data_IF_492126894466
#
_entry.id   IF_492126894466
#
_cell.length_a   1.000
_cell.length_b   1.000
_cell.length_c   1.000
_cell.angle_alpha   90.00
_cell.angle_beta   90.00
_cell.angle_gamma   90.00
#
_symmetry.space_group_name_H-M   'P 1'
#
loop_
_entity.id
_entity.type
_entity.pdbx_description
1 polymer ?
#
# COMPACT_ATOMS: atom_id res chain seq x y z
N UNK A 1 69.24 -10.68 14.08
CA UNK A 1 67.98 -10.82 12.88
C UNK A 1 66.93 -11.51 13.87
N UNK A 2 66.40 -10.38 13.92
CA UNK A 2 65.16 -10.78 14.54
C UNK A 2 63.51 -11.16 13.65
N UNK A 3 63.34 -12.16 13.43
CA UNK A 3 61.76 -12.72 12.76
C UNK A 3 61.01 -11.93 13.23
N UNK A 4 60.68 -10.81 12.78
CA UNK A 4 58.88 -10.26 13.46
C UNK A 4 57.83 -11.26 13.08
N UNK A 5 57.09 -11.80 14.38
CA UNK A 5 55.72 -12.45 13.93
C UNK A 5 54.87 -11.56 13.50
N UNK A 6 54.31 -11.47 12.36
CA UNK A 6 53.07 -11.12 12.15
C UNK A 6 52.08 -12.03 12.47
N UNK A 7 51.14 -11.23 14.07
CA UNK A 7 49.85 -12.07 14.03
C UNK A 7 48.45 -11.72 13.67
N UNK A 8 48.17 -12.56 12.26
CA UNK A 8 46.50 -11.71 11.91
C UNK A 8 45.58 -12.27 12.34
N UNK A 9 45.11 -11.48 13.05
CA UNK A 9 44.16 -11.68 13.84
C UNK A 9 42.94 -11.68 12.49
N UNK A 10 42.01 -12.57 11.89
CA UNK A 10 41.17 -12.53 11.18
C UNK A 10 40.04 -12.37 12.21
N UNK A 11 39.45 -11.36 12.38
CA UNK A 11 37.81 -11.55 13.13
C UNK A 11 36.71 -12.09 12.17
N UNK A 12 36.79 -13.70 12.28
CA UNK A 12 35.61 -14.04 12.06
C UNK A 12 34.25 -13.73 12.72
N UNK A 13 33.61 -12.82 12.15
CA UNK A 13 32.30 -12.61 12.68
C UNK A 13 31.39 -13.49 12.28
N UNK A 14 31.71 -14.53 12.75
CA UNK A 14 30.10 -15.96 12.47
C UNK A 14 29.12 -14.82 12.82
N UNK A 15 28.51 -14.50 11.83
CA UNK A 15 27.01 -14.28 12.36
C UNK A 15 26.35 -15.67 12.89
N UNK A 16 26.08 -15.93 13.89
CA UNK A 16 25.44 -16.78 14.62
C UNK A 16 23.78 -16.57 14.68
N UNK A 17 23.80 -17.16 12.88
CA UNK A 17 22.42 -17.48 12.36
C UNK A 17 21.97 -19.27 13.31
N UNK A 18 22.05 -18.68 14.76
CA UNK A 18 21.08 -20.08 15.39
C UNK A 18 19.60 -19.50 15.02
N UNK A 19 19.40 -20.90 14.39
CA UNK A 19 17.84 -20.90 14.26
C UNK A 19 17.38 -20.81 15.00
N UNK A 20 17.01 -20.12 15.64
CA UNK A 20 15.66 -19.57 16.81
C UNK A 20 14.46 -20.81 16.70
N UNK A 21 14.44 -21.31 17.92
CA UNK A 21 13.15 -22.71 17.50
C UNK A 21 12.05 -21.34 18.01
N UNK A 22 11.06 -21.24 17.07
CA UNK A 22 9.70 -20.63 16.76
C UNK A 22 8.95 -21.28 17.56
N UNK A 23 8.33 -20.20 18.42
CA UNK A 23 7.28 -20.85 19.74
C UNK A 23 5.73 -20.78 18.74
N UNK A 24 5.36 -22.08 18.35
CA UNK A 24 4.31 -22.32 17.94
C UNK A 24 2.92 -23.46 18.42
N UNK A 25 1.91 -23.36 18.65
CA UNK A 25 1.27 -24.71 18.94
C UNK A 25 0.19 -24.73 18.29
N UNK A 26 -0.27 -26.30 18.16
CA UNK A 26 -1.04 -26.95 17.75
C UNK A 26 -2.59 -26.70 18.60
N UNK A 27 -3.70 -25.55 18.00
CA UNK A 27 -4.14 -24.98 18.68
C UNK A 27 -6.19 -26.13 17.95
N UNK A 28 -5.80 -26.11 16.73
CA UNK A 28 -6.72 -26.91 16.31
C UNK A 28 -6.65 -28.09 15.36
N UNK A 29 -7.51 -29.48 15.87
CA UNK A 29 -7.34 -30.30 14.45
C UNK A 29 -8.82 -30.36 13.82
N UNK A 30 -9.10 -30.73 12.81
CA UNK A 30 -10.59 -30.94 12.37
C UNK A 30 -10.46 -32.04 11.20
N UNK A 31 -11.03 -32.95 11.15
CA UNK A 31 -11.64 -33.82 10.01
C UNK A 31 -12.79 -33.98 9.34
N UNK A 32 -12.99 -33.78 8.03
CA UNK A 32 -13.78 -33.82 6.90
C UNK A 32 -13.63 -34.50 5.79
N UNK A 33 -14.39 -35.29 5.20
CA UNK A 33 -14.75 -36.24 3.89
C UNK A 33 -13.30 -37.42 4.53
N UNK A 34 -12.17 -36.81 3.35
CA UNK A 34 -10.86 -37.53 3.46
C UNK A 34 -9.89 -36.70 3.85
N UNK A 35 -10.11 -35.74 4.41
CA UNK A 35 -9.25 -34.82 4.51
C UNK A 35 -9.17 -34.14 6.39
N UNK A 36 -7.98 -33.97 6.94
CA UNK A 36 -7.65 -33.95 8.21
C UNK A 36 -7.02 -31.87 7.94
N UNK A 37 -7.34 -31.29 8.78
CA UNK A 37 -6.89 -29.75 8.57
C UNK A 37 -6.60 -29.64 10.14
N UNK A 38 -4.64 -29.34 10.29
CA UNK A 38 -4.73 -29.20 11.48
C UNK A 38 -4.13 -27.41 11.50
N UNK A 39 -4.61 -27.25 12.33
CA UNK A 39 -4.05 -25.12 12.78
C UNK A 39 -2.99 -25.03 13.74
N UNK A 40 -1.89 -24.60 12.89
CA UNK A 40 -0.66 -24.18 13.64
C UNK A 40 -1.31 -23.11 14.04
N UNK A 41 -1.03 -22.19 15.12
CA UNK A 41 -0.64 -20.63 15.73
C UNK A 41 0.85 -20.57 16.23
N UNK A 42 0.96 -19.23 15.47
CA UNK A 42 2.14 -18.63 15.91
C UNK A 42 2.35 -17.50 16.63
N UNK A 43 2.11 -17.69 18.37
CA UNK A 43 1.96 -16.77 18.92
C UNK A 43 2.91 -15.15 18.77
N UNK A 44 2.27 -14.32 18.11
CA UNK A 44 3.14 -12.95 17.55
C UNK A 44 3.92 -12.18 18.71
N UNK A 45 3.04 -12.50 19.49
CA UNK A 45 3.94 -11.96 21.18
C UNK A 45 5.40 -12.65 21.68
N UNK A 46 4.66 -14.22 22.16
CA UNK A 46 6.31 -14.81 22.09
C UNK A 46 7.37 -14.93 21.27
N UNK A 47 7.04 -14.94 20.14
CA UNK A 47 8.04 -15.09 19.06
C UNK A 47 8.62 -13.21 18.75
N UNK A 48 7.66 -12.42 19.12
CA UNK A 48 8.38 -10.90 19.36
C UNK A 48 9.41 -11.05 20.34
N UNK A 49 9.02 -11.28 21.37
CA UNK A 49 9.95 -10.87 22.65
C UNK A 49 11.41 -11.75 22.56
N UNK A 50 10.74 -13.08 22.01
CA UNK A 50 12.39 -13.68 21.29
C UNK A 50 13.39 -13.54 20.88
N UNK A 51 12.50 -13.28 19.29
CA UNK A 51 13.27 -12.19 18.72
C UNK A 51 13.54 -10.97 19.24
N UNK A 52 13.30 -10.07 19.74
CA UNK A 52 13.83 -8.88 20.22
C UNK A 52 13.45 -8.59 22.00
N UNK A 53 14.38 -9.36 22.42
CA UNK A 53 14.29 -9.37 24.26
C UNK A 53 13.75 -7.95 24.69
N UNK A 54 14.82 -7.09 24.41
CA UNK A 54 14.85 -5.54 25.24
C UNK A 54 13.19 -4.98 24.42
N UNK A 55 12.20 -5.65 23.92
CA UNK A 55 10.93 -5.05 23.40
C UNK A 55 9.94 -4.74 24.67
N UNK A 56 10.00 -5.42 26.00
CA UNK A 56 9.29 -5.22 27.14
C UNK A 56 10.10 -3.90 27.86
N UNK A 57 11.16 -3.94 27.57
CA UNK A 57 12.03 -2.48 28.07
C UNK A 57 11.99 -1.28 27.54
N UNK A 58 11.51 -1.58 26.03
CA UNK A 58 11.09 0.08 25.28
C UNK A 58 9.96 0.73 25.73
N UNK A 59 9.44 2.36 25.63
CA UNK A 59 8.47 3.05 25.52
C UNK A 59 7.16 2.45 24.91
N UNK A 60 5.88 3.14 25.00
CA UNK A 60 4.74 2.25 24.77
C UNK A 60 4.83 2.72 23.38
N UNK A 61 5.24 3.89 22.92
CA UNK A 61 5.17 4.08 21.85
C UNK A 61 5.99 3.59 20.57
N UNK A 62 7.11 3.53 21.08
CA UNK A 62 8.29 1.67 20.25
C UNK A 62 7.53 0.43 20.34
N UNK A 63 7.16 0.43 21.10
CA UNK A 63 6.64 -0.94 21.65
C UNK A 63 5.57 -0.94 20.37
N UNK A 64 4.31 -0.29 20.75
CA UNK A 64 3.33 -0.13 19.53
C UNK A 64 3.61 -0.03 18.26
N UNK A 65 4.81 1.04 17.24
CA UNK A 65 5.69 0.64 16.38
C UNK A 65 6.08 -0.87 15.94
N UNK A 66 6.90 -1.41 16.81
CA UNK A 66 7.51 -2.78 17.04
C UNK A 66 6.53 -3.93 16.08
N UNK A 67 5.62 -3.75 17.56
CA UNK A 67 4.55 -4.59 17.35
C UNK A 67 3.77 -4.81 16.28
N UNK A 68 3.20 -3.27 15.85
CA UNK A 68 2.53 -3.48 14.47
C UNK A 68 3.65 -3.74 12.99
N UNK A 69 4.76 -3.62 13.13
CA UNK A 69 5.64 -3.87 12.15
C UNK A 69 6.05 -6.01 12.19
N UNK A 70 6.04 -6.11 13.91
CA UNK A 70 6.03 -7.44 13.54
C UNK A 70 4.71 -8.54 13.13
N UNK A 71 3.39 -7.86 13.27
CA UNK A 71 2.18 -8.88 13.14
C UNK A 71 1.96 -8.32 11.10
N UNK A 72 2.62 -6.74 10.59
CA UNK A 72 2.36 -6.79 9.35
C UNK A 72 3.49 -7.71 8.74
N UNK A 73 4.40 -8.53 9.35
CA UNK A 73 5.56 -9.20 8.65
C UNK A 73 5.59 -10.66 8.44
N UNK A 74 4.42 -11.02 9.47
CA UNK A 74 5.01 -12.43 10.08
C UNK A 74 3.64 -13.36 9.37
N UNK A 75 3.80 -14.90 9.73
CA UNK A 75 2.54 -15.66 9.61
C UNK A 75 2.63 -15.64 10.62
N UNK A 76 0.98 -15.67 11.24
CA UNK A 76 0.45 -16.32 12.18
C UNK A 76 -0.55 -17.60 12.35
N UNK A 77 -1.06 -17.66 11.35
CA UNK A 77 -1.60 -19.55 11.48
C UNK A 77 -0.86 -19.83 10.12
N UNK A 78 -1.03 -21.33 10.20
CA UNK A 78 -0.48 -22.22 9.40
C UNK A 78 -1.86 -23.22 9.46
N UNK A 79 -2.61 -23.33 8.43
CA UNK A 79 -3.80 -24.68 8.17
C UNK A 79 -3.28 -25.76 7.69
N UNK A 80 -2.55 -26.79 7.82
CA UNK A 80 -1.90 -27.82 7.38
C UNK A 80 -3.46 -28.81 6.81
N UNK A 81 -3.63 -28.46 5.45
CA UNK A 81 -4.25 -29.54 4.91
C UNK A 81 -3.57 -31.01 4.87
N UNK A 82 -4.40 -32.03 4.97
CA UNK A 82 -3.52 -33.26 4.90
C UNK A 82 -4.83 -34.17 4.33
N UNK A 83 -3.96 -35.25 3.66
CA UNK A 83 -4.79 -36.24 3.04
C UNK A 83 -4.33 -37.55 2.46
N UNK A 84 -4.50 -38.46 3.10
CA UNK A 84 -4.24 -39.91 2.96
C UNK A 84 -2.52 -39.88 3.65
N UNK A 85 -2.59 -39.50 4.94
CA UNK A 85 -1.35 -38.96 5.71
C UNK A 85 -0.39 -38.17 5.25
N UNK A 86 -1.14 -37.60 4.64
CA UNK A 86 0.37 -36.77 4.14
C UNK A 86 -0.34 -35.18 3.67
N UNK A 87 0.95 -34.10 4.33
CA UNK A 87 0.58 -32.78 3.98
C UNK A 87 0.92 -32.69 2.43
N UNK A 88 -0.62 -32.27 2.20
CA UNK A 88 -0.65 -31.45 0.58
C UNK A 88 -0.63 -30.01 0.35
N UNK A 89 -1.67 -29.61 1.06
CA UNK A 89 -1.18 -28.08 1.13
C UNK A 89 -1.17 -27.12 2.77
N UNK A 90 -0.76 -25.80 2.79
CA UNK A 90 -0.70 -24.72 3.40
C UNK A 90 -1.67 -23.57 3.08
N UNK A 91 -2.57 -23.03 4.26
CA UNK A 91 -2.93 -21.67 3.86
C UNK A 91 -2.14 -21.10 5.11
N UNK A 92 -1.26 -20.09 4.91
CA UNK A 92 -0.91 -19.62 5.75
C UNK A 92 -1.46 -17.97 6.28
N UNK A 93 -2.07 -18.05 6.79
CA UNK A 93 -2.69 -16.38 7.34
C UNK A 93 -1.44 -15.48 8.01
N UNK A 94 -1.02 -14.60 7.51
CA UNK A 94 -0.09 -13.41 7.24
C UNK A 94 -0.37 -12.62 7.61
N UNK A 95 0.57 -11.27 7.97
CA UNK A 95 0.19 -9.82 7.96
C UNK A 95 0.34 -9.09 6.27
N UNK A 96 0.12 -8.25 6.03
CA UNK A 96 0.36 -7.64 5.23
C UNK A 96 1.39 -6.39 4.96
N UNK A 97 2.54 -6.14 4.34
CA UNK A 97 3.53 -5.29 4.73
C UNK A 97 3.56 -4.01 3.75
N UNK A 98 2.03 -4.21 2.88
CA UNK A 98 1.79 -2.86 2.42
C UNK A 98 0.70 -2.18 3.00
N UNK A 99 0.69 -2.41 3.91
CA UNK A 99 -0.86 -1.98 5.02
C UNK A 99 -0.60 -1.61 6.33
N UNK A 100 -1.24 -0.56 6.66
CA UNK A 100 -0.83 0.20 8.09
C UNK A 100 -1.67 -0.27 8.55
N UNK A 101 -1.06 -0.57 10.46
CA UNK A 101 -2.43 -0.42 11.06
C UNK A 101 -2.48 1.04 12.19
N UNK A 102 -3.35 1.56 11.37
CA UNK A 102 -3.88 2.23 11.89
C UNK A 102 -4.45 3.29 13.52
N UNK A 103 -5.06 3.10 14.43
CA UNK A 103 -5.14 2.92 15.92
C UNK A 103 -6.97 3.34 15.18
N UNK A 104 -7.34 4.46 14.93
CA UNK A 104 -8.34 4.97 14.53
C UNK A 104 -9.23 4.13 14.07
N UNK A 105 -8.34 3.38 12.95
CA UNK A 105 -9.17 2.43 11.42
C UNK A 105 -9.51 0.65 11.78
N UNK A 106 -8.90 0.47 12.88
CA UNK A 106 -8.79 -0.84 12.92
C UNK A 106 -9.96 -1.56 12.86
N UNK A 107 -11.13 -0.95 12.60
CA UNK A 107 -12.43 -1.87 12.37
C UNK A 107 -13.01 -2.05 11.00
N UNK A 108 -11.96 -1.36 9.87
CA UNK A 108 -12.16 -0.85 8.92
C UNK A 108 -11.18 -1.51 7.85
N UNK A 109 -10.21 -2.29 8.52
CA UNK A 109 -9.02 -2.12 7.16
C UNK A 109 -8.17 -3.72 7.80
N UNK A 110 -8.27 -4.52 7.18
CA UNK A 110 -7.79 -6.17 6.62
C UNK A 110 -6.99 -5.86 6.47
N UNK A 111 -5.59 -5.81 7.22
CA UNK A 111 -3.96 -6.05 7.20
C UNK A 111 -3.96 -7.39 6.80
N UNK A 112 -4.57 -8.13 6.49
CA UNK A 112 -3.78 -9.93 6.48
C UNK A 112 -4.08 -10.75 5.18
N UNK A 113 -3.36 -11.43 4.68
CA UNK A 113 -3.52 -12.05 3.52
C UNK A 113 -3.04 -13.46 3.85
N UNK A 114 -3.67 -14.86 2.90
CA UNK A 114 -3.48 -16.07 3.03
C UNK A 114 -3.07 -16.46 2.00
N UNK A 115 -1.92 -17.21 1.93
CA UNK A 115 -1.11 -17.66 0.95
C UNK A 115 -1.52 -18.94 0.94
N UNK A 116 -2.10 -19.61 -0.23
CA UNK A 116 -2.31 -20.75 -0.30
C UNK A 116 -1.06 -21.54 -0.90
N UNK A 117 -1.01 -22.17 -0.30
CA UNK A 117 1.14 -23.23 -0.77
C UNK A 117 1.11 -24.27 -0.48
N UNK A 118 1.74 -25.26 -1.73
CA UNK A 118 1.71 -26.54 -2.25
C UNK A 118 3.39 -26.80 -1.31
N UNK A 119 2.42 -28.37 -0.63
CA UNK A 119 3.23 -28.32 0.38
C UNK A 119 4.72 -28.94 -0.06
N UNK A 120 6.05 -28.58 0.31
CA UNK A 120 7.64 -29.37 0.41
C UNK A 120 8.18 -30.09 1.76
N UNK A 121 8.61 -31.00 1.30
CA UNK A 121 9.29 -31.48 2.62
C UNK A 121 10.62 -30.04 2.77
N UNK A 122 11.04 -30.28 4.29
CA UNK A 122 12.21 -29.11 4.60
C UNK A 122 12.10 -28.11 4.29
N UNK A 123 10.88 -27.40 4.02
CA UNK A 123 10.70 -25.76 3.98
C UNK A 123 10.19 -25.06 5.10
N UNK A 124 10.22 -23.95 5.65
CA UNK A 124 10.16 -23.44 7.09
C UNK A 124 8.53 -22.39 6.51
N UNK A 125 7.77 -23.09 6.34
CA UNK A 125 6.37 -22.11 6.48
C UNK A 125 5.82 -21.28 7.37
N UNK A 126 6.79 -20.82 8.12
CA UNK A 126 6.45 -19.52 9.27
C UNK A 126 7.52 -17.97 8.27
N UNK A 127 8.38 -19.08 7.32
CA UNK A 127 9.29 -17.58 6.80
C UNK A 127 9.47 -17.84 4.98
N UNK A 128 8.81 -16.18 4.83
CA UNK A 128 8.31 -16.06 3.66
C UNK A 128 9.36 -15.99 2.43
N UNK A 129 10.60 -15.96 2.90
CA UNK A 129 11.32 -16.03 2.01
C UNK A 129 11.84 -17.66 1.85
N UNK A 130 11.36 -18.44 2.72
CA UNK A 130 11.55 -19.67 2.15
C UNK A 130 10.60 -20.74 1.93
N UNK A 131 9.22 -20.01 1.63
CA UNK A 131 8.22 -20.91 0.81
C UNK A 131 7.36 -19.97 -0.11
N UNK A 132 7.67 -18.59 -0.82
CA UNK A 132 7.60 -17.93 -1.53
C UNK A 132 7.27 -17.93 -3.01
N UNK A 133 8.18 -19.08 -3.34
CA UNK A 133 8.03 -19.83 -4.83
C UNK A 133 7.14 -21.17 -4.61
N UNK A 134 6.68 -20.89 -3.49
CA UNK A 134 5.74 -22.49 -3.83
C UNK A 134 4.36 -22.35 -3.35
N UNK A 135 3.90 -20.65 -3.55
CA UNK A 135 2.81 -19.71 -3.61
C UNK A 135 2.04 -20.26 -4.46
N UNK A 136 0.87 -21.06 -4.63
CA UNK A 136 -0.20 -21.17 -5.54
C UNK A 136 -0.88 -19.93 -5.73
N UNK A 137 -1.37 -19.48 -5.05
CA UNK A 137 -2.41 -18.06 -4.88
C UNK A 137 -2.39 -17.43 -3.56
N UNK A 138 -2.17 -16.14 -3.85
CA UNK A 138 -2.29 -15.10 -2.05
C UNK A 138 -3.91 -14.52 -2.34
N UNK A 139 -4.83 -14.65 -1.60
CA UNK A 139 -6.24 -14.51 -0.93
C UNK A 139 -5.68 -12.56 -0.24
N UNK A 140 -6.62 -11.36 -0.55
CA UNK A 140 -6.49 -10.03 0.06
C UNK A 140 -7.85 -10.08 0.95
N UNK A 141 -9.22 -11.04 0.25
CA UNK A 141 -10.55 -10.18 0.73
C UNK A 141 -10.80 -11.02 1.67
N UNK A 142 -10.41 -10.51 3.38
CA UNK A 142 -11.19 -11.32 4.04
C UNK A 142 -11.96 -9.93 5.39
N UNK A 143 -13.03 -10.63 5.87
CA UNK A 143 -14.03 -9.67 6.24
C UNK A 143 -13.33 -9.75 7.89
N UNK A 144 -12.34 -9.89 8.44
CA UNK A 144 -12.19 -9.19 9.46
C UNK A 144 -10.64 -8.49 10.25
N UNK A 145 -11.07 -7.90 11.03
CA UNK A 145 -10.27 -6.95 11.82
C UNK A 145 -9.73 -6.96 13.19
N UNK A 146 -8.53 -6.17 13.60
CA UNK A 146 -8.01 -6.23 14.78
C UNK A 146 -6.45 -6.63 14.59
N UNK A 147 -6.05 -6.88 15.99
CA UNK A 147 -4.49 -7.34 15.88
C UNK A 147 -4.30 -8.14 17.07
N UNK A 148 -5.15 -8.33 17.91
CA UNK A 148 -5.23 -9.06 19.06
C UNK A 148 -5.82 -10.50 18.93
N UNK A 149 -5.25 -11.58 19.43
CA UNK A 149 -5.86 -13.04 18.89
C UNK A 149 -5.61 -13.82 19.89
N UNK A 150 -7.14 -14.61 20.07
CA UNK A 150 -7.29 -15.19 21.63
C UNK A 150 -6.61 -16.12 21.83
N UNK A 151 -5.59 -16.83 21.08
CA UNK A 151 -4.88 -17.91 21.61
C UNK A 151 -3.60 -17.25 22.40
N UNK A 152 -3.73 -16.09 22.56
CA UNK A 152 -2.22 -15.31 22.77
C UNK A 152 -2.57 -15.40 24.68
N UNK A 153 -1.86 -16.57 25.04
CA UNK A 153 -1.76 -16.30 26.27
C UNK A 153 -1.33 -15.61 27.36
N UNK A 154 -0.17 -15.19 26.97
CA UNK A 154 0.89 -14.15 27.67
C UNK A 154 0.08 -12.82 28.02
N UNK A 155 -1.08 -12.76 26.99
CA UNK A 155 -1.59 -11.14 26.97
C UNK A 155 -3.21 -11.43 27.69
N UNK A 156 -3.24 -12.64 28.20
CA UNK A 156 -4.42 -12.78 28.68
C UNK A 156 -4.27 -12.05 30.21
N UNK A 157 -5.78 -11.76 30.61
CA UNK A 157 -5.55 -11.51 32.38
C UNK A 157 -5.97 -12.32 33.07
N UNK A 158 -5.81 -12.77 35.02
CA UNK A 158 -6.25 -13.50 35.77
C UNK A 158 -7.99 -14.48 35.36
N UNK A 159 -8.13 -13.52 34.50
CA UNK A 159 -9.71 -14.14 34.22
C UNK A 159 -9.60 -14.77 32.68
N UNK A 160 -8.39 -14.94 32.13
CA UNK A 160 -8.35 -15.52 31.11
C UNK A 160 -8.68 -14.49 29.62
N UNK A 161 -8.93 -13.52 29.72
CA UNK A 161 -9.33 -12.17 28.58
C UNK A 161 -8.28 -11.75 28.53
N UNK A 162 -8.40 -11.14 26.92
CA UNK A 162 -7.00 -10.15 26.23
C UNK A 162 -7.23 -8.91 26.96
N UNK A 163 -6.10 -8.24 27.39
CA UNK A 163 -6.11 -7.04 27.57
C UNK A 163 -6.50 -6.05 26.24
N UNK A 164 -7.65 -5.32 26.19
CA UNK A 164 -8.14 -4.71 25.18
C UNK A 164 -6.94 -3.04 25.16
N UNK A 165 -6.41 -2.70 26.39
CA UNK A 165 -5.40 -1.84 25.73
C UNK A 165 -3.90 -2.59 26.02
N UNK A 166 -3.20 -2.70 24.80
CA UNK A 166 -1.68 -3.17 24.66
C UNK A 166 -0.93 -1.63 24.26
N UNK A 167 0.39 -1.58 25.02
CA UNK A 167 0.93 -0.28 24.92
C UNK A 167 0.55 0.75 25.11
N UNK A 168 -0.16 1.48 25.68
CA UNK A 168 -1.00 2.20 26.26
C UNK A 168 -2.36 2.62 24.59
N UNK A 169 -2.36 1.92 24.11
CA UNK A 169 -3.34 2.19 23.00
C UNK A 169 -4.64 0.45 22.75
N UNK A 170 -5.90 1.11 22.67
CA UNK A 170 -6.89 0.17 21.89
C UNK A 170 -6.47 -0.60 20.82
N UNK A 171 -6.68 -2.10 21.28
CA UNK A 171 -6.69 -3.10 20.47
C UNK A 171 -7.58 -4.08 19.84
N UNK A 172 -8.25 -4.15 18.82
CA UNK A 172 -9.03 -5.28 18.64
C UNK A 172 -8.70 -6.86 18.86
N UNK A 173 -9.53 -7.42 19.31
CA UNK A 173 -9.48 -8.85 19.39
C UNK A 173 -9.99 -9.65 18.12
N UNK A 174 -9.46 -10.27 17.38
CA UNK A 174 -9.83 -11.25 16.55
C UNK A 174 -10.58 -12.74 17.12
N UNK A 175 -11.56 -12.74 17.36
CA UNK A 175 -12.30 -13.80 17.32
C UNK A 175 -11.81 -15.19 16.77
N UNK A 176 -11.37 -16.29 17.01
CA UNK A 176 -10.94 -17.21 16.37
C UNK A 176 -11.57 -18.15 15.14
N UNK A 177 -12.92 -18.33 15.87
CA UNK A 177 -13.75 -18.59 15.06
C UNK A 177 -14.40 -17.63 13.92
N UNK A 178 -13.89 -16.71 13.69
CA UNK A 178 -13.90 -15.65 12.87
C UNK A 178 -12.99 -16.14 11.72
N UNK A 179 -11.77 -16.12 11.99
CA UNK A 179 -10.56 -16.85 10.99
C UNK A 179 -10.68 -17.79 10.74
N UNK A 180 -11.38 -18.74 11.19
CA UNK A 180 -11.50 -19.75 11.37
C UNK A 180 -12.64 -20.23 10.06
N UNK A 181 -13.87 -19.69 10.01
CA UNK A 181 -14.69 -19.94 8.85
C UNK A 181 -14.59 -19.07 7.96
N UNK A 182 -13.61 -18.07 7.96
CA UNK A 182 -13.75 -17.80 6.68
C UNK A 182 -12.20 -18.13 5.81
N UNK A 183 -11.27 -18.49 6.40
CA UNK A 183 -10.37 -19.92 6.19
C UNK A 183 -11.28 -21.20 5.48
N UNK A 184 -12.04 -21.90 6.79
CA UNK A 184 -12.80 -23.27 5.98
C UNK A 184 -13.14 -22.88 4.63
N UNK A 185 -14.17 -21.39 4.81
CA UNK A 185 -14.55 -21.55 3.70
C UNK A 185 -13.81 -21.09 2.06
N UNK A 186 -12.74 -20.64 2.49
CA UNK A 186 -11.52 -20.15 1.09
C UNK A 186 -11.63 -21.87 0.77
N UNK A 187 -10.87 -22.84 2.08
CA UNK A 187 -10.50 -24.13 2.11
C UNK A 187 -11.31 -24.59 0.66
N UNK A 188 -12.73 -24.30 1.04
CA UNK A 188 -13.77 -25.12 1.15
C UNK A 188 -13.86 -24.76 -0.87
N UNK A 189 -14.22 -23.53 -1.28
CA UNK A 189 -13.49 -23.07 -2.48
C UNK A 189 -12.63 -23.62 -3.25
N UNK A 190 -11.17 -23.33 -3.01
CA UNK A 190 -9.97 -23.87 -3.27
C UNK A 190 -10.29 -25.74 -3.61
N UNK A 191 -11.05 -26.30 -3.02
CA UNK A 191 -10.75 -28.09 -2.92
C UNK A 191 -12.22 -28.36 -3.96
N UNK A 192 -13.02 -27.71 -4.03
CA UNK A 192 -14.16 -27.96 -4.53
C UNK A 192 -15.22 -27.56 -5.47
N UNK A 193 -14.52 -26.03 -5.75
CA UNK A 193 -15.07 -25.04 -6.75
C UNK A 193 -14.14 -24.18 -7.13
N UNK A 194 -14.09 -22.74 -7.36
CA UNK A 194 -13.53 -22.07 -8.01
C UNK A 194 -13.20 -21.12 -6.91
N UNK A 195 -12.13 -20.35 -6.53
CA UNK A 195 -12.23 -19.25 -5.87
C UNK A 195 -12.15 -18.00 -6.70
N UNK A 196 -13.19 -17.12 -6.54
CA UNK A 196 -13.44 -16.04 -7.16
C UNK A 196 -12.39 -14.90 -7.31
N UNK A 197 -12.04 -14.97 -8.69
CA UNK A 197 -10.57 -14.11 -8.92
C UNK A 197 -10.93 -13.00 -8.56
N UNK A 198 -11.59 -12.13 -7.61
CA UNK A 198 -11.49 -10.72 -7.28
C UNK A 198 -11.21 -10.91 -5.74
N UNK A 199 -11.25 -12.42 -4.91
CA UNK A 199 -10.81 -12.59 -3.95
C UNK A 199 -9.37 -13.14 -4.14
N UNK A 200 -8.98 -13.75 -4.98
CA UNK A 200 -7.50 -14.14 -5.07
C UNK A 200 -6.61 -12.44 -5.25
N UNK A 201 -5.70 -12.37 -4.62
CA UNK A 201 -4.79 -11.19 -4.95
C UNK A 201 -4.23 -11.69 -6.21
N UNK A 202 -4.75 -11.24 -7.20
CA UNK A 202 -4.24 -10.84 -8.83
C UNK A 202 -2.88 -10.48 -8.36
N UNK A 203 -2.49 -11.46 -9.25
CA UNK A 203 -1.23 -10.72 -9.48
C UNK A 203 -1.61 -9.47 -10.20
N UNK A 204 -2.01 -8.38 -9.70
CA UNK A 204 -1.92 -7.23 -9.20
C UNK A 204 0.13 -6.92 -9.85
N UNK A 205 0.70 -7.29 -10.66
CA UNK A 205 2.23 -7.01 -11.01
C UNK A 205 2.30 -6.26 -9.77
N UNK A 206 3.39 -7.05 -8.86
CA UNK A 206 3.65 -5.85 -7.64
C UNK A 206 4.45 -4.87 -8.06
N UNK A 207 4.03 -3.45 -8.34
CA UNK A 207 4.94 -2.83 -9.43
C UNK A 207 5.65 -2.60 -9.19
N UNK A 208 6.86 -2.96 -9.56
CA UNK A 208 8.25 -2.86 -10.01
C UNK A 208 8.25 -1.82 -10.82
N UNK A 209 7.89 -0.40 -10.69
CA UNK A 209 7.93 0.56 -11.52
C UNK A 209 7.81 0.92 -12.65
N UNK A 210 6.41 1.54 -13.40
CA UNK A 210 6.14 2.94 -13.57
C UNK A 210 4.99 2.98 -14.03
N UNK A 211 3.52 3.23 -13.73
CA UNK A 211 2.64 3.85 -14.20
C UNK A 211 2.72 5.00 -14.67
N UNK A 212 3.86 6.05 -14.47
CA UNK A 212 3.79 7.16 -15.11
C UNK A 212 5.46 7.05 -15.23
N UNK A 213 6.01 7.09 -16.65
CA UNK A 213 7.34 7.54 -17.16
C UNK A 213 8.11 8.80 -16.58
N UNK A 214 7.22 9.48 -16.37
CA UNK A 214 7.91 11.14 -15.63
C UNK A 214 8.79 10.55 -14.25
N UNK A 215 7.94 9.75 -13.56
CA UNK A 215 8.10 9.24 -11.89
C UNK A 215 9.73 8.89 -11.99
N UNK A 216 10.09 8.06 -12.80
CA UNK A 216 11.29 7.32 -12.78
C UNK A 216 11.83 7.88 -13.48
N UNK A 217 11.65 8.91 -14.33
CA UNK A 217 12.93 9.88 -15.27
C UNK A 217 13.30 11.08 -14.32
N UNK A 218 12.69 11.62 -14.07
CA UNK A 218 13.03 12.38 -12.94
C UNK A 218 14.25 12.37 -12.23
N UNK A 219 14.59 11.32 -11.62
CA UNK A 219 15.65 11.01 -10.37
C UNK A 219 16.61 11.17 -11.45
N UNK A 220 17.35 10.79 -13.41
CA UNK A 220 18.01 10.79 -13.85
C UNK A 220 18.82 11.94 -14.40
N UNK A 221 18.09 12.99 -13.80
CA UNK A 221 18.40 14.48 -13.88
C UNK A 221 19.47 15.10 -12.75
N UNK A 222 20.07 16.23 -12.56
CA UNK A 222 20.73 16.66 -12.01
C UNK A 222 19.87 17.40 -10.85
N UNK A 223 18.63 18.43 -11.64
CA UNK A 223 17.85 19.55 -11.26
C UNK A 223 16.71 19.24 -12.65
N UNK A 224 15.69 20.00 -12.26
CA UNK A 224 14.26 19.93 -13.11
C UNK A 224 13.84 21.40 -12.44
N UNK A 225 13.95 22.21 -13.05
CA UNK A 225 13.35 23.66 -12.78
C UNK A 225 11.98 23.42 -12.97
N UNK A 226 10.45 24.20 -12.82
CA UNK A 226 9.18 24.37 -13.26
C UNK A 226 8.85 25.57 -13.11
N UNK A 227 8.40 25.75 -14.28
CA UNK A 227 7.81 27.45 -14.54
C UNK A 227 6.10 27.36 -14.58
N UNK A 228 6.08 28.12 -13.90
CA UNK A 228 3.96 28.08 -13.74
C UNK A 228 3.26 29.11 -14.42
N UNK A 229 2.85 29.18 -15.48
CA UNK A 229 2.04 30.22 -15.80
C UNK A 229 0.48 30.45 -15.60
N UNK A 230 -0.08 30.89 -14.62
CA UNK A 230 -1.44 30.42 -13.83
C UNK A 230 -2.06 31.97 -14.19
N UNK A 231 -3.55 31.09 -14.80
CA UNK A 231 -4.19 32.01 -15.47
C UNK A 231 -5.42 32.07 -14.62
N UNK A 232 -6.08 32.72 -13.88
CA UNK A 232 -7.23 32.73 -12.71
C UNK A 232 -8.48 33.20 -13.78
N UNK A 233 -9.40 33.08 -14.46
CA UNK A 233 -10.21 33.22 -14.39
C UNK A 233 -11.82 33.79 -14.33
N UNK A 234 -12.78 34.65 -14.66
CA UNK A 234 -14.32 34.75 -14.26
C UNK A 234 -14.76 35.35 -16.12
N UNK A 235 -15.96 35.02 -15.88
CA UNK A 235 -16.49 34.84 -17.44
C UNK A 235 -17.56 35.50 -17.19
N UNK A 236 -18.58 35.97 -18.62
CA UNK A 236 -19.77 37.03 -18.37
C UNK A 236 -20.46 35.77 -18.68
N UNK A 237 -22.05 36.54 -18.60
CA UNK A 237 -23.23 35.36 -18.52
C UNK A 237 -23.30 34.69 -20.27
N UNK A 238 -22.54 35.33 -21.40
CA UNK A 238 -22.05 34.92 -22.51
C UNK A 238 -21.42 33.95 -22.45
N UNK A 239 -20.39 33.57 -21.83
CA UNK A 239 -19.19 32.57 -21.41
C UNK A 239 -17.56 33.44 -21.77
N UNK A 240 -17.77 34.59 -22.02
CA UNK A 240 -16.42 35.97 -22.70
C UNK A 240 -15.59 35.80 -21.25
N UNK A 241 -14.32 35.68 -21.26
CA UNK A 241 -13.55 36.05 -20.10
C UNK A 241 -13.76 37.62 -20.07
N UNK A 242 -14.29 37.57 -18.54
CA UNK A 242 -14.61 38.80 -17.96
C UNK A 242 -13.26 39.59 -17.51
N UNK A 243 -12.70 38.99 -16.55
CA UNK A 243 -10.81 39.16 -16.11
C UNK A 243 -9.96 37.65 -15.67
N UNK A 244 -9.26 37.97 -16.51
CA UNK A 244 -8.00 37.14 -16.01
C UNK A 244 -6.81 38.04 -15.54
N UNK A 245 -5.78 36.72 -14.29
CA UNK A 245 -5.16 37.44 -13.81
C UNK A 245 -4.08 36.88 -13.45
N UNK A 246 -3.04 36.68 -14.60
CA UNK A 246 -2.05 36.13 -14.33
C UNK A 246 -1.15 36.01 -13.53
N UNK A 247 -0.41 34.82 -13.02
CA UNK A 247 0.53 35.02 -11.93
C UNK A 247 1.80 33.74 -12.82
N UNK A 248 3.09 34.22 -12.48
CA UNK A 248 4.41 33.67 -12.76
C UNK A 248 4.62 32.85 -11.26
N UNK A 249 4.66 31.81 -11.53
CA UNK A 249 5.81 30.94 -10.12
C UNK A 249 6.54 29.91 -10.71
N UNK A 250 8.19 29.89 -9.69
CA UNK A 250 9.04 28.65 -10.00
C UNK A 250 9.54 27.90 -9.58
N UNK A 251 9.32 26.77 -9.38
CA UNK A 251 9.58 25.86 -8.48
C UNK A 251 11.41 25.61 -8.97
N UNK A 252 11.98 25.58 -7.27
CA UNK A 252 13.97 25.59 -7.79
C UNK A 252 13.89 24.03 -8.16
N UNK A 253 13.81 23.07 -7.30
CA UNK A 253 13.73 21.71 -8.10
C UNK A 253 12.64 21.02 -7.97
N UNK A 254 11.81 19.89 -9.31
CA UNK A 254 10.67 19.22 -8.85
C UNK A 254 11.31 17.98 -8.21
N UNK A 255 12.46 17.62 -7.84
CA UNK A 255 12.49 16.50 -7.16
C UNK A 255 12.36 16.45 -5.47
N UNK A 256 13.12 18.01 -5.02
CA UNK A 256 12.96 18.41 -4.01
C UNK A 256 11.29 18.00 -2.84
N UNK A 257 10.41 17.79 -3.71
CA UNK A 257 8.90 17.88 -3.42
C UNK A 257 8.30 16.77 -3.63
N UNK A 258 8.40 15.85 -4.76
CA UNK A 258 8.29 14.28 -4.93
C UNK A 258 8.10 13.44 -3.80
N UNK A 259 7.28 12.79 -3.37
CA UNK A 259 6.71 12.45 -2.54
C UNK A 259 6.21 12.86 -1.00
N UNK A 260 6.58 14.27 -1.44
CA UNK A 260 6.72 15.57 0.31
C UNK A 260 5.65 16.30 -0.26
N UNK A 261 4.93 16.27 -1.01
CA UNK A 261 3.94 17.27 -1.37
C UNK A 261 2.81 17.20 -0.46
N UNK A 262 2.84 19.03 0.01
CA UNK A 262 1.92 19.01 1.13
C UNK A 262 0.76 19.91 0.37
N UNK A 263 1.06 21.10 -0.30
CA UNK A 263 0.64 22.13 -0.96
C UNK A 263 -0.47 21.13 -1.98
N UNK A 264 -1.67 21.73 -2.06
CA UNK A 264 -2.88 21.66 -3.15
C UNK A 264 -1.81 21.38 -4.47
N UNK A 265 -1.27 23.00 -4.97
CA UNK A 265 -0.31 23.78 -6.17
C UNK A 265 0.77 22.26 -6.38
N UNK A 266 1.02 21.79 -5.43
CA UNK A 266 2.15 21.16 -5.78
C UNK A 266 1.52 19.48 -6.57
N UNK A 267 0.75 18.62 -5.59
CA UNK A 267 -0.01 17.70 -5.89
C UNK A 267 -0.69 17.50 -7.05
N UNK A 268 -1.59 18.62 -7.46
CA UNK A 268 -2.27 18.85 -8.95
C UNK A 268 -1.17 19.32 -10.01
N UNK A 269 -0.87 19.93 -9.63
CA UNK A 269 0.45 19.96 -10.83
C UNK A 269 1.39 18.50 -11.28
N UNK A 270 1.64 17.80 -10.58
CA UNK A 270 2.42 16.95 -10.66
C UNK A 270 1.96 15.92 -9.61
N UNK A 271 1.15 14.75 -9.87
CA UNK A 271 0.64 14.29 -9.26
C UNK A 271 1.34 12.77 -8.86
N UNK A 272 1.61 12.21 -8.25
CA UNK A 272 2.79 11.26 -7.92
C UNK A 272 1.98 9.87 -7.11
N UNK A 273 2.32 8.70 -7.79
CA UNK A 273 1.53 7.80 -7.20
C UNK A 273 2.36 6.58 -6.71
N UNK A 274 1.67 5.79 -6.09
CA UNK A 274 2.65 5.19 -5.23
C UNK A 274 2.69 4.04 -6.12
N UNK A 275 3.83 3.12 -5.87
CA UNK A 275 3.68 1.59 -6.51
C UNK A 275 2.73 1.11 -5.44
N UNK A 276 1.75 1.13 -4.47
CA UNK A 276 0.77 0.74 -3.36
C UNK A 276 -0.52 0.88 -4.10
N UNK A 277 -0.64 2.26 -5.28
CA UNK A 277 -1.84 2.65 -5.91
C UNK A 277 -2.68 1.75 -6.92
N UNK A 278 -3.65 1.46 -6.45
CA UNK A 278 -4.04 0.44 -7.94
C UNK A 278 -4.52 1.09 -9.06
N UNK A 279 -3.96 0.20 -10.33
CA UNK A 279 -5.16 0.68 -11.54
C UNK A 279 -5.57 -0.21 -12.11
N UNK A 280 -6.90 0.24 -12.61
CA UNK A 280 -7.53 -1.04 -13.35
C UNK A 280 -8.03 -0.36 -14.88
N UNK A 281 -7.78 -0.84 -15.49
CA UNK A 281 -8.44 -0.64 -17.16
C UNK A 281 -9.84 -0.83 -16.99
N UNK A 282 -10.27 0.74 -17.27
CA UNK A 282 -11.74 0.84 -17.80
C UNK A 282 -12.04 1.03 -18.68
N UNK A 283 -11.43 0.85 -20.12
CA UNK A 283 -11.60 1.40 -21.38
C UNK A 283 -10.33 1.02 -22.15
N UNK A 284 -10.22 0.22 -23.47
CA UNK A 284 -9.46 0.16 -24.08
C UNK A 284 -9.77 -0.32 -25.69
N UNK A 285 -9.38 0.87 -26.29
CA UNK A 285 -9.15 0.72 -27.85
C UNK A 285 -8.47 0.41 -28.69
N UNK A 286 -8.28 0.70 -30.23
CA UNK A 286 -7.08 0.81 -30.64
C UNK A 286 -6.13 1.91 -30.94
N UNK A 287 -6.86 3.10 -30.13
CA UNK A 287 -5.94 4.19 -29.76
C UNK A 287 -5.91 4.43 -28.79
N UNK A 288 -6.26 4.39 -27.80
CA UNK A 288 -6.36 4.69 -26.43
C UNK A 288 -6.83 3.76 -25.37
N UNK A 289 -6.62 4.17 -23.85
CA UNK A 289 -7.17 2.89 -22.97
C UNK A 289 -7.03 4.58 -21.93
N UNK A 290 -7.75 3.50 -21.01
CA UNK A 290 -8.55 4.58 -20.10
C UNK A 290 -8.20 4.00 -18.81
N UNK A 291 -7.66 4.07 -17.50
CA UNK A 291 -7.70 3.90 -16.56
C UNK A 291 -8.13 4.33 -15.02
N UNK A 292 -8.77 3.56 -14.07
CA UNK A 292 -9.15 3.99 -13.00
C UNK A 292 -7.46 4.24 -12.00
N UNK A 293 -7.53 5.18 -11.00
CA UNK A 293 -6.84 4.80 -10.40
C UNK A 293 -7.18 4.75 -8.77
N UNK A 294 -6.76 3.82 -7.97
CA UNK A 294 -7.35 3.40 -6.67
C UNK A 294 -6.33 4.01 -5.60
N UNK A 295 -6.01 5.12 -4.64
CA UNK A 295 -5.09 5.56 -4.19
C UNK A 295 -5.13 4.58 -2.53
N UNK A 296 -3.58 4.25 -2.67
CA UNK A 296 -2.94 2.83 -0.94
C UNK A 296 -2.51 3.84 -0.20
N UNK A 297 -2.74 4.53 0.88
CA UNK A 297 -2.23 5.22 2.09
C UNK A 297 -1.53 6.53 0.98
N UNK A 298 -2.12 6.90 0.04
CA UNK A 298 -1.80 7.88 -0.73
C UNK A 298 -2.38 9.34 -0.29
N UNK A 299 -1.86 9.74 1.23
CA UNK A 299 -2.47 11.04 1.97
C UNK A 299 -2.57 12.23 0.79
N UNK A 300 -1.20 12.89 0.60
CA UNK A 300 -0.97 13.79 0.19
C UNK A 300 -2.44 14.04 -1.75
N UNK A 301 -2.31 13.01 -2.07
CA UNK A 301 -3.27 12.71 -3.45
C UNK A 301 -4.31 12.30 -3.43
N UNK A 302 -5.18 12.00 -1.91
CA UNK A 302 -6.37 11.66 -1.37
C UNK A 302 -7.12 12.96 -1.32
N UNK A 303 -6.10 14.09 -0.22
CA UNK A 303 -6.37 15.19 -0.09
C UNK A 303 -7.20 15.84 -1.37
N UNK A 304 -6.16 15.82 -2.13
CA UNK A 304 -7.22 16.95 -3.41
C UNK A 304 -7.41 16.04 -4.90
N UNK A 305 -7.75 15.20 -4.43
CA UNK A 305 -8.09 14.52 -5.59
C UNK A 305 -8.65 13.16 -5.58
N UNK A 306 -9.93 12.82 -5.88
CA UNK A 306 -10.77 11.95 -5.97
C UNK A 306 -11.21 11.62 -7.63
N UNK A 307 -12.00 10.23 -7.76
CA UNK A 307 -12.34 9.65 -8.88
C UNK A 307 -11.10 9.87 -10.47
N UNK A 308 -10.04 9.46 -9.48
CA UNK A 308 -9.03 9.76 -10.61
C UNK A 308 -8.74 8.57 -12.07
N UNK A 309 -8.81 9.63 -13.13
CA UNK A 309 -8.79 8.44 -14.48
C UNK A 309 -7.18 8.74 -15.31
N UNK A 310 -6.59 8.28 -15.36
CA UNK A 310 -5.42 8.06 -16.50
C UNK A 310 -6.07 7.54 -17.86
N UNK A 311 -5.47 8.60 -18.70
CA UNK A 311 -5.56 8.20 -20.23
C UNK A 311 -4.21 8.33 -21.06
N UNK A 312 -4.29 7.30 -21.68
CA UNK A 312 -2.81 6.95 -22.87
C UNK A 312 -3.34 6.13 -23.93
N UNK A 313 -2.25 6.86 -24.86
CA UNK A 313 -2.36 6.59 -26.31
C UNK A 313 -1.89 4.93 -26.49
N UNK A 314 -1.83 4.95 -27.99
CA UNK A 314 -1.64 3.97 -28.70
C UNK A 314 -0.43 3.49 -28.31
N UNK A 315 0.74 4.54 -28.00
CA UNK A 315 1.62 3.97 -27.35
C UNK A 315 2.37 3.83 -26.53
N UNK A 316 1.32 3.72 -25.28
CA UNK A 316 1.00 3.01 -24.00
C UNK A 316 1.59 4.73 -23.22
N UNK A 317 1.87 6.07 -23.81
CA UNK A 317 2.18 6.90 -23.41
C UNK A 317 1.34 7.87 -23.01
N UNK A 318 1.16 8.23 -21.05
CA UNK A 318 0.27 9.46 -20.97
C UNK A 318 -0.33 10.57 -21.34
N UNK A 319 -1.56 10.33 -22.38
CA UNK A 319 -2.31 11.76 -22.21
C UNK A 319 -2.37 12.76 -21.38
N UNK A 320 -3.52 12.26 -20.54
CA UNK A 320 -3.92 13.03 -19.70
C UNK A 320 -4.49 12.45 -18.49
N UNK A 321 -4.36 13.27 -17.70
CA UNK A 321 -5.25 12.65 -15.97
C UNK A 321 -6.26 13.93 -15.82
N UNK A 322 -7.25 12.93 -15.95
CA UNK A 322 -8.38 13.94 -15.05
C UNK A 322 -8.95 12.90 -13.70
N UNK A 323 -9.50 14.03 -13.12
CA UNK A 323 -10.46 13.26 -11.20
C UNK A 323 -11.28 14.58 -11.04
N UNK A 324 -11.72 14.50 -9.99
CA UNK A 324 -12.55 15.62 -9.41
C UNK A 324 -11.88 16.62 -8.25
N UNK A 325 -11.27 17.39 -8.25
CA UNK A 325 -10.23 18.37 -7.59
C UNK A 325 -11.24 18.75 -6.26
N UNK A 326 -10.46 18.74 -4.85
CA UNK A 326 -10.90 18.94 -3.72
C UNK A 326 -10.38 20.28 -3.49
N UNK A 327 -11.53 21.34 -3.02
CA UNK A 327 -11.20 22.63 -2.76
C UNK A 327 -11.25 22.78 -1.01
N UNK A 328 -10.01 22.42 -0.37
CA UNK A 328 -10.48 22.52 1.57
C UNK A 328 -11.01 24.44 1.91
N UNK A 329 -11.93 24.46 1.93
CA UNK A 329 -12.03 25.79 2.78
C UNK A 329 -12.67 25.67 4.26
N UNK A 330 -12.46 27.53 4.62
CA UNK A 330 -13.39 27.02 6.09
C UNK A 330 -13.81 28.60 6.05
N UNK A 331 -15.11 28.68 5.95
CA UNK A 331 -15.83 29.86 6.89
C UNK A 331 -16.22 30.40 8.19
N UNK A 332 -16.35 31.13 8.48
CA UNK A 332 -17.48 31.39 9.56
C UNK A 332 -19.01 30.57 9.75
N UNK A 333 -19.68 30.74 8.49
CA UNK A 333 -21.03 30.36 8.27
C UNK A 333 -21.15 28.89 7.82
N UNK A 334 -20.03 28.66 7.30
CA UNK A 334 -20.26 26.89 6.80
C UNK A 334 -19.50 25.99 7.42
N UNK A 335 -18.38 26.31 8.32
CA UNK A 335 -17.52 25.70 9.40
C UNK A 335 -16.15 25.13 7.85
N UNK A 336 -15.82 24.15 8.36
CA UNK A 336 -15.06 23.05 7.16
C UNK A 336 -15.61 22.90 5.97
N UNK A 337 -15.49 23.15 4.93
CA UNK A 337 -15.88 22.14 3.57
C UNK A 337 -15.32 22.15 2.73
N UNK A 338 -15.73 21.51 1.76
CA UNK A 338 -15.13 20.86 0.37
C UNK A 338 -15.75 21.02 -0.61
N UNK A 339 -15.12 21.96 -1.53
CA UNK A 339 -15.76 22.01 -2.98
C UNK A 339 -15.13 21.45 -3.59
N UNK A 340 -15.54 21.19 -4.79
CA UNK A 340 -15.75 19.89 -5.82
C UNK A 340 -15.28 20.74 -7.12
N UNK A 341 -14.42 20.51 -8.03
CA UNK A 341 -14.10 20.89 -9.42
C UNK A 341 -13.45 20.33 -10.57
N UNK A 342 -13.96 19.96 -11.65
CA UNK A 342 -13.18 18.97 -12.72
C UNK A 342 -11.87 19.71 -12.62
N UNK A 343 -10.76 18.36 -13.05
CA UNK A 343 -9.60 18.73 -13.19
C UNK A 343 -9.35 17.83 -14.24
N UNK A 344 -8.33 18.64 -14.98
CA UNK A 344 -8.21 17.75 -16.02
C UNK A 344 -5.79 18.34 -16.23
N UNK A 345 -5.07 17.58 -16.28
CA UNK A 345 -3.80 17.65 -16.44
C UNK A 345 -3.52 16.85 -17.48
N UNK A 346 -2.84 17.09 -18.88
CA UNK A 346 -2.56 17.32 -20.24
C UNK A 346 -1.28 16.94 -20.13
N UNK A 347 -0.65 15.80 -20.57
CA UNK A 347 0.73 15.74 -20.83
C UNK A 347 1.56 15.36 -22.25
N UNK A 348 3.13 16.18 -22.39
CA UNK A 348 3.42 16.52 -23.45
C UNK A 348 4.71 15.67 -23.03
N UNK A 349 5.82 15.26 -24.23
CA UNK A 349 6.98 15.24 -24.00
C UNK A 349 7.70 16.31 -23.94
N UNK A 350 8.51 16.27 -22.89
CA UNK A 350 9.58 17.37 -23.20
C UNK A 350 11.28 16.25 -23.06
N UNK A 351 11.27 16.69 -24.02
CA UNK A 351 12.84 15.78 -23.90
C UNK A 351 12.67 14.01 -24.42
N UNK A 352 13.05 13.45 -23.09
CA UNK A 352 12.76 12.28 -23.34
C UNK A 352 11.66 11.95 -22.06
N UNK A 353 11.06 12.89 -21.61
CA UNK A 353 10.08 12.52 -20.48
C UNK A 353 8.45 13.66 -20.82
N UNK A 354 7.92 12.75 -20.11
CA UNK A 354 5.77 13.09 -20.46
C UNK A 354 5.54 13.49 -19.39
N UNK A 355 5.60 14.91 -19.26
CA UNK A 355 5.52 15.53 -18.07
C UNK A 355 3.96 16.77 -18.31
N UNK A 356 3.26 16.83 -17.45
CA UNK A 356 2.42 17.94 -17.80
C UNK A 356 2.44 19.07 -18.31
N UNK A 357 1.76 20.02 -18.99
CA UNK A 357 2.52 21.28 -19.68
C UNK A 357 1.22 21.78 -19.70
N UNK A 358 -0.30 21.57 -19.28
CA UNK A 358 -1.37 22.61 -19.40
C UNK A 358 -2.09 21.69 -18.42
N UNK A 359 -2.60 22.16 -17.11
CA UNK A 359 -3.43 21.65 -16.27
C UNK A 359 -4.96 22.68 -16.32
N UNK A 360 -5.95 22.28 -16.21
CA UNK A 360 -7.47 23.21 -16.14
C UNK A 360 -8.43 22.75 -14.76
N UNK A 361 -8.79 23.49 -14.06
CA UNK A 361 -9.34 23.83 -13.25
C UNK A 361 -11.36 24.07 -13.66
N UNK A 362 -12.43 23.42 -13.85
CA UNK A 362 -13.37 24.04 -14.52
C UNK A 362 -14.58 23.74 -13.03
N UNK A 363 -16.07 24.02 -13.06
CA UNK A 363 -16.94 24.34 -12.29
C UNK A 363 -17.38 22.51 -12.58
N UNK A 364 -18.03 21.70 -12.11
CA UNK A 364 -18.35 20.31 -12.19
C UNK A 364 -19.29 20.57 -13.56
N UNK A 365 -20.18 21.93 -13.87
CA UNK A 365 -20.89 21.90 -14.79
C UNK A 365 -20.37 21.63 -16.07
N UNK A 366 -19.19 22.42 -16.52
CA UNK A 366 -18.48 22.53 -17.62
C UNK A 366 -17.46 21.32 -17.51
N UNK A 367 -17.84 20.41 -18.22
CA UNK A 367 -17.21 18.89 -18.22
C UNK A 367 -16.51 18.81 -19.36
N UNK A 368 -16.45 19.43 -20.23
CA UNK A 368 -15.49 19.10 -21.56
C UNK A 368 -14.14 20.86 -21.32
N UNK A 369 -14.50 21.57 -19.85
CA UNK A 369 -13.46 22.49 -19.94
C UNK A 369 -13.14 23.58 -20.73
N UNK A 370 -14.60 23.51 -21.11
CA UNK A 370 -14.75 25.28 -22.92
C UNK A 370 -14.18 26.78 -21.40
N UNK A 371 -14.68 26.42 -19.74
CA UNK A 371 -14.58 27.98 -19.16
C UNK A 371 -13.92 27.75 -17.96
N UNK A 372 -12.31 27.13 -18.31
CA UNK A 372 -11.92 26.99 -16.84
C UNK A 372 -11.49 28.05 -16.25
N UNK A 373 -11.56 28.13 -14.83
CA UNK A 373 -12.05 28.94 -13.64
C UNK A 373 -10.21 29.43 -13.80
N UNK A 374 -9.79 28.14 -13.79
CA UNK A 374 -8.37 28.14 -13.42
C UNK A 374 -7.49 27.76 -14.74
N UNK A 375 -6.55 28.33 -15.61
CA UNK A 375 -5.76 26.98 -16.23
C UNK A 375 -4.36 27.87 -16.20
N UNK A 376 -3.32 26.79 -15.83
CA UNK A 376 -2.15 26.55 -15.71
C UNK A 376 -1.13 26.01 -16.35
N UNK A 377 -0.43 26.99 -17.06
CA UNK A 377 0.65 26.24 -18.26
C UNK A 377 1.97 26.07 -17.73
N UNK A 378 2.85 24.84 -18.29
CA UNK A 378 4.07 24.35 -17.35
C UNK A 378 5.27 24.39 -18.35
N UNK A 379 6.37 24.82 -18.20
CA UNK A 379 7.13 24.73 -18.94
C UNK A 379 8.28 24.42 -17.76
N UNK A 380 9.40 23.46 -18.29
CA UNK A 380 10.70 22.88 -17.57
C UNK A 380 11.84 23.36 -18.14
N UNK A 381 13.25 23.63 -17.13
CA UNK A 381 14.46 23.53 -17.57
C UNK A 381 14.79 22.30 -16.51
N UNK A 382 15.78 21.71 -17.58
CA UNK A 382 16.63 20.44 -17.88
C UNK A 382 17.91 20.57 -17.08
N UNK A 383 18.47 20.82 -15.87
CA UNK A 383 19.72 20.34 -15.59
C UNK A 383 20.30 19.05 -15.83
N UNK A 384 21.36 19.03 -16.91
CA UNK A 384 22.45 17.62 -16.92
C UNK A 384 23.64 17.49 -15.80
N UNK A 385 23.98 16.70 -15.14
CA UNK A 385 25.63 16.79 -14.67
C UNK A 385 26.14 17.24 -15.52
#
# INVERSE_FOLDING_TARGET
>A
MTKKFVLLITFLIFGLNTPFAQKSKTIEKLEFKNYELKVIFFDPYENLVLENPEFKNLDSLKQEEVWNKYILNNVIYDFQLTQKKKIIKHYLLKGNPSKNIYPKNLTRNNVYLLDIVNHKKNTNFYRLSEYSKLIDKTIDKFSFYGTLFENMELLKDNEGKLGKNLFGRFRLNIPYSTIQNNVMNLIGFDLFGEIETEWIANNVDEFKNSFFDYQEKIDQYFKIERIKKIYVRTYDQNGNIQNESPRLNTDKDIKSYIGKMNKIGDVVSLPFFKSTDKTILIEKDNLSSKYKVELTNNAPVEKYLENIVVSKNSDGEIENITATLLLHGSSIDRGEYIDRENYIAYFKTFKAMRLPFKILYSPLTDIEFEKPRIEIELDYLFHKK
#
